data_IF_016587793260
#
_entry.id   IF_016587793260
#
_cell.length_a   1.000
_cell.length_b   1.000
_cell.length_c   1.000
_cell.angle_alpha   90.00
_cell.angle_beta   90.00
_cell.angle_gamma   90.00
#
_symmetry.space_group_name_H-M   'P 1'
#
loop_
_entity.id
_entity.type
_entity.pdbx_description
1 polymer ?
#
# COMPACT_ATOMS: atom_id res chain seq x y z
N UNK A 1 6.50 -22.05 -15.54
CA UNK A 1 6.99 -21.10 -14.68
C UNK A 1 6.98 -19.86 -15.40
N UNK A 2 6.37 -19.07 -15.90
CA UNK A 2 6.34 -17.75 -16.32
C UNK A 2 5.01 -16.88 -16.90
N UNK A 3 4.33 -16.73 -16.07
CA UNK A 3 2.72 -16.00 -16.56
C UNK A 3 2.08 -15.28 -14.64
N UNK A 4 3.01 -15.21 -14.26
CA UNK A 4 2.48 -14.92 -12.72
C UNK A 4 2.77 -12.81 -12.52
N UNK A 5 3.76 -12.17 -13.40
CA UNK A 5 3.89 -10.85 -13.23
C UNK A 5 2.89 -10.23 -14.14
N UNK A 6 1.82 -10.15 -14.66
CA UNK A 6 1.66 -9.70 -15.62
C UNK A 6 -0.47 -8.53 -15.03
N UNK A 7 -1.01 -9.86 -13.89
CA UNK A 7 -1.89 -8.92 -13.63
C UNK A 7 -1.85 -8.24 -12.64
N UNK A 8 -1.17 -7.43 -11.76
CA UNK A 8 -1.14 -6.49 -10.75
C UNK A 8 -1.13 -5.15 -11.86
N UNK A 9 -0.28 -5.22 -12.84
CA UNK A 9 -0.51 -3.33 -13.52
C UNK A 9 -1.71 -3.21 -14.44
N UNK A 10 -3.16 -4.07 -13.98
CA UNK A 10 -4.06 -3.43 -15.42
C UNK A 10 -5.27 -2.89 -14.35
N UNK A 11 -5.30 -2.88 -13.33
CA UNK A 11 -5.91 -2.43 -12.16
C UNK A 11 -5.95 -0.73 -11.64
N UNK A 12 -4.84 -0.76 -11.68
CA UNK A 12 -4.28 1.24 -11.08
C UNK A 12 -4.64 1.77 -12.00
N UNK A 13 -4.71 1.60 -13.76
CA UNK A 13 -4.74 2.84 -14.67
C UNK A 13 -6.06 3.33 -15.00
N UNK A 14 -7.18 3.34 -14.54
CA UNK A 14 -8.20 3.74 -14.80
C UNK A 14 -8.87 4.95 -13.76
N UNK A 15 -8.11 5.19 -13.15
CA UNK A 15 -9.12 6.34 -12.01
C UNK A 15 -8.42 7.74 -12.05
N UNK A 16 -7.68 8.25 -12.85
CA UNK A 16 -7.13 9.37 -12.36
C UNK A 16 -8.25 10.77 -13.16
N UNK A 17 -9.40 10.26 -13.66
CA UNK A 17 -10.21 11.40 -14.05
C UNK A 17 -11.27 11.53 -13.05
N UNK A 18 -11.17 12.40 -11.88
CA UNK A 18 -11.98 12.63 -10.95
C UNK A 18 -12.74 14.06 -11.61
N UNK A 19 -13.18 14.38 -12.39
CA UNK A 19 -14.19 15.59 -12.78
C UNK A 19 -15.42 16.26 -11.34
N UNK A 20 -14.97 17.35 -11.06
CA UNK A 20 -15.59 18.02 -10.36
C UNK A 20 -16.65 18.57 -10.70
N UNK A 21 -18.22 17.67 -9.71
CA UNK A 21 -19.96 17.96 -9.78
C UNK A 21 -19.96 19.36 -8.69
N UNK A 22 -20.90 20.12 -8.57
CA UNK A 22 -21.20 20.70 -7.53
C UNK A 22 -22.25 19.53 -7.00
N UNK A 23 -22.65 19.08 -5.88
CA UNK A 23 -23.36 18.73 -5.21
C UNK A 23 -24.33 19.56 -4.73
N UNK A 24 -25.75 19.35 -4.18
CA UNK A 24 -26.59 20.49 -3.68
C UNK A 24 -26.18 20.47 -2.53
N UNK A 25 -26.83 22.21 -1.81
CA UNK A 25 -26.50 22.25 -0.41
C UNK A 25 -27.54 21.68 0.43
N UNK A 26 -26.95 20.69 1.76
CA UNK A 26 -28.07 20.87 2.63
C UNK A 26 -27.71 21.98 3.76
N UNK A 27 -28.83 22.09 4.48
CA UNK A 27 -28.84 23.17 5.87
C UNK A 27 -28.32 22.88 7.37
N UNK A 28 -27.77 23.90 7.39
CA UNK A 28 -26.95 23.88 9.01
C UNK A 28 -27.55 22.71 9.82
N UNK A 29 -26.34 22.36 10.79
CA UNK A 29 -25.79 21.80 12.02
C UNK A 29 -24.89 22.12 12.32
N UNK A 30 -23.73 22.30 13.23
CA UNK A 30 -23.40 22.79 14.07
C UNK A 30 -21.98 22.38 13.70
N UNK A 31 -20.50 22.87 13.34
CA UNK A 31 -19.61 22.83 12.71
C UNK A 31 -18.16 22.30 13.62
N UNK A 32 -18.36 21.52 13.88
CA UNK A 32 -16.70 20.89 14.20
C UNK A 32 -16.23 20.39 12.75
N UNK A 33 -15.22 21.49 12.41
CA UNK A 33 -14.94 21.32 11.02
C UNK A 33 -13.34 20.50 11.09
N UNK A 34 -13.80 19.17 11.55
CA UNK A 34 -12.57 18.33 11.58
C UNK A 34 -11.80 17.51 10.10
N UNK A 35 -11.26 17.77 9.74
CA UNK A 35 -10.60 17.27 8.15
C UNK A 35 -10.37 15.85 8.83
N UNK A 36 -10.72 14.49 7.77
CA UNK A 36 -10.31 13.61 8.24
C UNK A 36 -8.95 13.61 7.55
N UNK A 37 -7.93 12.20 8.79
CA UNK A 37 -6.24 12.43 8.78
C UNK A 37 -5.77 11.70 7.81
N UNK A 38 -4.67 11.71 7.16
CA UNK A 38 -4.21 11.09 5.98
C UNK A 38 -2.97 10.33 6.79
N UNK A 39 -3.21 9.14 6.17
CA UNK A 39 -2.02 8.37 6.58
C UNK A 39 -0.18 9.03 6.73
N UNK A 40 0.01 8.77 7.38
CA UNK A 40 1.45 9.22 7.61
C UNK A 40 2.52 8.12 7.07
N UNK A 41 2.30 7.58 5.88
CA UNK A 41 3.56 6.67 5.25
C UNK A 41 3.92 7.78 4.03
N UNK A 42 5.98 7.61 3.91
CA UNK A 42 6.32 8.54 3.75
C UNK A 42 7.16 8.05 2.46
N UNK A 43 7.30 8.75 1.28
CA UNK A 43 7.47 8.08 -0.07
C UNK A 43 9.50 7.70 0.47
N UNK A 44 10.23 6.64 0.15
CA UNK A 44 11.13 5.91 -0.08
C UNK A 44 11.97 6.38 -1.09
N UNK A 45 13.07 7.31 -0.98
CA UNK A 45 14.28 7.49 -1.67
C UNK A 45 15.08 6.61 -2.28
N UNK A 46 15.16 6.24 -3.70
CA UNK A 46 15.81 5.44 -4.07
C UNK A 46 17.66 6.42 -3.99
N UNK A 47 18.08 5.05 -3.48
CA UNK A 47 19.69 5.01 -2.99
C UNK A 47 20.38 5.73 -4.31
N UNK A 48 21.53 6.68 -4.22
CA UNK A 48 21.82 7.29 -5.83
C UNK A 48 22.80 6.29 -6.52
N UNK A 49 23.37 5.17 -5.40
CA UNK A 49 23.78 4.00 -6.40
C UNK A 49 23.38 3.60 -7.71
N UNK A 50 21.54 3.10 -6.73
CA UNK A 50 20.93 1.60 -7.42
C UNK A 50 20.10 2.92 -8.45
N UNK A 51 20.25 4.29 -9.01
CA UNK A 51 20.01 4.60 -9.52
C UNK A 51 21.10 4.26 -11.32
N UNK A 52 20.36 4.14 -12.00
CA UNK A 52 21.11 4.05 -13.43
C UNK A 52 21.78 2.82 -13.66
N UNK A 53 22.22 1.84 -12.79
CA UNK A 53 22.36 0.96 -12.72
C UNK A 53 21.37 -0.68 -13.54
N UNK A 54 21.83 -1.47 -14.41
CA UNK A 54 21.26 -2.67 -14.59
C UNK A 54 21.44 -3.91 -13.90
N UNK A 55 22.89 -3.59 -13.26
CA UNK A 55 22.69 -5.18 -12.17
C UNK A 55 21.09 -5.27 -11.44
N UNK A 56 20.67 -6.92 -12.01
CA UNK A 56 19.67 -7.31 -11.52
C UNK A 56 19.49 -7.22 -10.43
N UNK A 57 20.17 -7.85 -9.35
CA UNK A 57 19.91 -7.78 -7.80
C UNK A 57 19.93 -6.34 -7.45
N UNK A 58 20.39 -5.43 -7.69
CA UNK A 58 20.28 -3.98 -7.72
C UNK A 58 18.87 -3.27 -8.17
N UNK A 59 18.70 -3.85 -9.21
CA UNK A 59 17.04 -3.62 -10.02
C UNK A 59 16.17 -4.56 -9.29
N UNK A 60 16.39 -5.30 -8.52
CA UNK A 60 15.38 -6.41 -7.82
C UNK A 60 15.28 -5.38 -6.65
N UNK A 61 16.29 -4.86 -5.57
CA UNK A 61 16.19 -3.72 -4.81
C UNK A 61 15.56 -2.67 -4.69
N UNK A 62 15.53 -1.92 -5.87
CA UNK A 62 15.03 -0.94 -6.29
C UNK A 62 13.40 -1.14 -6.95
N UNK A 63 13.17 -2.00 -7.55
CA UNK A 63 11.89 -2.75 -7.92
C UNK A 63 10.75 -2.60 -6.20
N UNK A 64 11.40 -3.10 -4.66
CA UNK A 64 10.73 -3.08 -4.01
C UNK A 64 10.49 -1.66 -3.56
N UNK A 65 11.66 -0.42 -3.69
CA UNK A 65 11.09 0.76 -3.00
C UNK A 65 10.45 1.23 -4.31
N UNK A 66 9.95 0.82 -5.52
CA UNK A 66 9.40 1.02 -6.71
C UNK A 66 7.80 1.01 -6.05
N UNK A 67 7.61 -0.56 -6.24
CA UNK A 67 6.53 -1.06 -5.67
C UNK A 67 6.29 -0.27 -4.24
N UNK A 68 6.45 -0.47 -3.21
CA UNK A 68 6.15 0.51 -1.89
C UNK A 68 5.54 2.06 -2.73
N UNK A 69 6.18 2.73 -2.90
CA UNK A 69 5.74 3.82 -3.67
C UNK A 69 4.57 3.99 -4.65
N UNK A 70 4.73 3.02 -5.60
CA UNK A 70 3.47 2.72 -5.99
C UNK A 70 2.27 2.77 -5.58
N UNK A 71 2.41 1.90 -4.06
CA UNK A 71 1.40 1.81 -3.22
C UNK A 71 0.97 2.61 -2.82
N UNK A 72 1.61 2.73 -2.16
CA UNK A 72 1.20 4.24 -1.98
C UNK A 72 0.73 5.52 -2.09
N UNK A 73 1.36 5.42 -3.80
CA UNK A 73 0.84 6.39 -4.74
C UNK A 73 -0.68 6.32 -4.71
N UNK A 74 -0.73 5.06 -5.05
CA UNK A 74 -2.18 4.41 -5.75
C UNK A 74 -3.04 4.44 -4.39
N UNK A 75 -2.86 4.62 -3.32
CA UNK A 75 -3.76 4.11 -1.61
C UNK A 75 -4.38 5.74 -1.42
N UNK A 76 -3.35 6.82 -2.03
CA UNK A 76 -2.76 7.80 -1.22
C UNK A 76 -4.01 8.81 -2.00
N UNK A 77 -4.71 8.72 -2.92
CA UNK A 77 -5.51 9.34 -3.73
C UNK A 77 -7.06 8.94 -3.44
N UNK A 78 -7.32 7.67 -2.78
CA UNK A 78 -8.51 7.37 -2.03
C UNK A 78 -8.56 7.71 -0.58
N UNK A 79 -7.11 7.55 0.00
CA UNK A 79 -7.28 8.20 1.78
C UNK A 79 -6.75 9.57 1.91
N UNK A 80 -6.62 10.25 1.24
CA UNK A 80 -6.83 11.70 0.58
C UNK A 80 -7.92 12.47 1.08
N UNK A 81 -8.31 13.14 2.23
CA UNK A 81 -9.88 13.68 1.92
C UNK A 81 -10.32 14.51 1.14
N UNK A 82 -11.22 14.72 0.27
CA UNK A 82 -11.69 15.23 -0.11
C UNK A 82 -12.12 17.07 0.27
N UNK A 83 -11.69 17.80 -0.64
CA UNK A 83 -12.10 19.59 -0.19
C UNK A 83 -13.26 19.47 0.49
N UNK A 84 -14.06 18.68 0.19
CA UNK A 84 -16.02 19.20 0.61
C UNK A 84 -16.42 18.53 1.53
N UNK A 85 -16.98 18.87 2.63
CA UNK A 85 -17.30 18.23 3.80
C UNK A 85 -17.82 17.15 2.97
N UNK A 86 -18.45 16.33 4.71
CA UNK A 86 -18.81 15.16 4.25
C UNK A 86 -19.95 15.07 5.17
N UNK A 87 -21.11 14.39 4.89
CA UNK A 87 -21.96 14.44 5.94
C UNK A 87 -21.81 13.60 7.22
N UNK A 88 -22.39 13.99 8.20
CA UNK A 88 -21.59 13.39 9.53
C UNK A 88 -22.55 12.51 9.81
N UNK A 89 -22.33 11.12 10.30
CA UNK A 89 -23.69 10.41 10.98
C UNK A 89 -23.21 10.36 12.11
N UNK A 90 -24.24 9.89 13.19
CA UNK A 90 -24.42 10.93 14.78
C UNK A 90 -23.89 9.47 15.19
N UNK A 91 -22.48 9.08 15.61
CA UNK A 91 -21.80 8.78 16.49
C UNK A 91 -20.90 9.50 17.23
N UNK A 92 -20.25 9.05 18.53
CA UNK A 92 -19.71 9.90 19.42
C UNK A 92 -17.61 9.06 18.68
N UNK A 93 -17.64 8.53 17.91
CA UNK A 93 -16.96 7.89 16.94
C UNK A 93 -17.31 9.30 15.51
N UNK A 94 -16.24 9.88 14.34
CA UNK A 94 -16.23 9.99 13.83
C UNK A 94 -16.19 9.20 11.97
N UNK A 95 -17.43 9.27 11.95
CA UNK A 95 -17.91 7.97 10.68
C UNK A 95 -18.17 9.01 9.42
N UNK A 96 -17.77 8.57 8.61
CA UNK A 96 -17.45 9.30 7.04
C UNK A 96 -18.34 8.05 5.80
N UNK A 97 -18.95 8.69 5.17
CA UNK A 97 -19.12 8.07 3.98
C UNK A 97 -19.76 8.81 2.50
N UNK A 98 -18.97 8.62 1.78
CA UNK A 98 -18.54 9.15 0.52
C UNK A 98 -18.93 8.20 -0.78
N UNK A 99 -19.92 8.42 -1.84
CA UNK A 99 -19.90 7.55 -2.92
C UNK A 99 -19.64 8.27 -4.58
N UNK A 100 -19.38 7.62 -5.11
CA UNK A 100 -18.84 8.23 -6.44
C UNK A 100 -19.17 7.22 -7.44
N UNK A 101 -19.19 7.71 -8.74
CA UNK A 101 -19.52 6.76 -9.60
C UNK A 101 -18.10 6.72 -10.90
N UNK A 102 -17.61 6.00 -10.87
CA UNK A 102 -16.50 5.76 -11.94
C UNK A 102 -16.95 6.14 -13.15
N UNK A 103 -16.06 6.40 -14.22
CA UNK A 103 -16.22 6.04 -16.35
C UNK A 103 -17.27 5.03 -16.69
N UNK A 104 -16.99 4.00 -15.85
CA UNK A 104 -17.45 2.50 -16.55
C UNK A 104 -18.49 2.05 -15.77
N UNK A 105 -19.39 2.90 -15.12
CA UNK A 105 -20.09 2.75 -14.28
C UNK A 105 -20.46 1.90 -12.83
N UNK A 106 -18.95 1.93 -12.27
CA UNK A 106 -19.07 1.28 -10.81
C UNK A 106 -19.11 2.62 -9.91
N UNK A 107 -19.72 2.13 -8.45
CA UNK A 107 -19.83 2.94 -7.78
C UNK A 107 -18.49 2.43 -6.38
N UNK A 108 -17.66 3.48 -6.39
CA UNK A 108 -17.06 3.35 -5.18
C UNK A 108 -17.68 4.56 -4.22
N UNK A 109 -17.76 3.25 -2.95
CA UNK A 109 -18.39 3.90 -1.77
C UNK A 109 -16.94 3.72 -0.47
N UNK A 110 -16.27 5.11 0.02
CA UNK A 110 -15.26 5.01 0.63
C UNK A 110 -15.81 5.41 2.04
N UNK A 111 -15.33 4.25 3.10
CA UNK A 111 -15.97 4.91 4.55
C UNK A 111 -14.60 5.45 5.20
N UNK A 112 -14.96 6.22 6.38
CA UNK A 112 -13.90 6.59 6.89
C UNK A 112 -14.24 6.05 8.43
N UNK A 113 -13.55 5.93 9.50
CA UNK A 113 -13.88 5.92 10.68
C UNK A 113 -12.47 6.64 11.48
N UNK A 114 -12.62 7.45 12.61
CA UNK A 114 -11.77 7.97 13.26
C UNK A 114 -12.53 7.56 15.22
N UNK A 115 -11.44 7.23 15.94
CA UNK A 115 -11.65 7.20 17.63
C UNK A 115 -10.44 7.77 18.02
N UNK A 116 -10.17 8.42 19.29
CA UNK A 116 -8.91 8.69 20.05
C UNK A 116 -7.91 7.84 19.68
N UNK A 117 -7.92 6.66 19.71
CA UNK A 117 -6.33 5.76 18.91
C UNK A 117 -5.86 5.37 17.52
N UNK A 118 -7.29 5.35 17.13
CA UNK A 118 -6.47 4.60 15.44
C UNK A 118 -7.74 5.78 14.54
N UNK A 119 -7.34 5.77 13.52
CA UNK A 119 -8.47 6.59 12.16
C UNK A 119 -8.01 4.91 10.94
N UNK A 120 -8.68 4.96 10.05
CA UNK A 120 -8.69 4.35 8.80
C UNK A 120 -10.27 4.73 7.41
N UNK A 121 -9.79 3.68 7.00
CA UNK A 121 -10.47 3.93 5.31
C UNK A 121 -10.75 2.42 5.15
N UNK A 122 -11.89 2.36 5.07
CA UNK A 122 -12.63 0.91 3.98
C UNK A 122 -12.94 1.82 2.32
N UNK A 123 -12.77 0.85 1.46
CA UNK A 123 -12.72 1.32 -0.16
C UNK A 123 -13.61 0.30 -0.75
N UNK A 124 -14.74 0.20 -1.00
CA UNK A 124 -15.92 -0.61 -1.55
C UNK A 124 -15.96 -0.68 -3.31
N UNK A 125 -16.30 -1.72 -3.73
CA UNK A 125 -16.29 -1.25 -5.32
C UNK A 125 -17.83 -1.53 -5.33
N UNK A 126 -19.18 -1.10 -6.15
CA UNK A 126 -20.44 -1.92 -6.41
C UNK A 126 -20.97 -1.33 -7.68
N UNK A 127 -21.76 -2.45 -8.02
CA UNK A 127 -22.35 -2.41 -9.91
C UNK A 127 -21.40 -3.72 -10.25
N UNK A 128 -21.55 -3.17 -11.79
CA UNK A 128 -20.65 -3.91 -12.79
C UNK A 128 -20.20 -3.33 -13.81
N UNK A 129 -19.08 -4.32 -13.95
CA UNK A 129 -18.08 -3.46 -15.18
C UNK A 129 -18.10 -4.87 -15.90
N UNK A 130 -18.30 -4.97 -17.10
CA UNK A 130 -17.64 -5.76 -18.31
C UNK A 130 -18.39 -7.02 -17.87
N UNK A 131 -17.81 -8.34 -17.39
CA UNK A 131 -18.04 -9.96 -16.93
C UNK A 131 -18.64 -9.62 -15.22
N UNK A 132 -18.02 -8.59 -14.78
CA UNK A 132 -17.55 -8.89 -13.19
C UNK A 132 -18.81 -8.32 -12.54
N UNK A 133 -19.32 -8.79 -11.39
CA UNK A 133 -20.32 -7.53 -10.88
C UNK A 133 -19.73 -7.76 -9.37
N UNK A 134 -19.99 -6.63 -8.81
CA UNK A 134 -19.80 -6.39 -7.61
C UNK A 134 -20.62 -6.12 -6.89
N UNK A 135 -20.60 -6.75 -5.31
CA UNK A 135 -21.73 -6.33 -4.39
C UNK A 135 -21.38 -5.95 -3.11
N UNK A 136 -21.23 -4.04 -2.64
CA UNK A 136 -20.30 -3.55 -1.92
C UNK A 136 -18.38 -4.32 -1.83
N UNK A 137 -17.88 -4.86 -2.41
CA UNK A 137 -16.77 -5.63 -2.52
C UNK A 137 -15.86 -4.54 -1.94
N UNK A 138 -15.26 -5.10 -1.17
CA UNK A 138 -14.52 -4.31 -0.19
C UNK A 138 -13.11 -4.50 -1.11
N UNK A 139 -12.28 -3.09 -1.76
CA UNK A 139 -11.59 -2.96 -2.36
C UNK A 139 -10.03 -3.20 -1.62
N UNK A 140 -10.00 -2.14 -0.91
CA UNK A 140 -9.17 -1.56 0.24
C UNK A 140 -9.45 -1.10 1.54
N UNK A 141 -8.67 -1.49 2.29
CA UNK A 141 -8.43 -1.40 4.00
C UNK A 141 -7.10 -0.82 4.42
N UNK A 142 -7.26 0.70 4.73
CA UNK A 142 -6.23 1.52 5.81
C UNK A 142 -6.47 1.64 7.05
N UNK A 143 -5.09 1.56 7.89
CA UNK A 143 -5.77 2.03 8.89
C UNK A 143 -4.25 2.81 9.64
N UNK A 144 -4.36 3.69 10.36
CA UNK A 144 -3.24 3.88 11.29
C UNK A 144 -3.31 4.54 12.73
N UNK A 145 -2.61 4.02 13.41
CA UNK A 145 -2.34 4.57 14.82
C UNK A 145 -2.25 6.19 15.00
N UNK A 146 -3.23 6.80 15.91
CA UNK A 146 -2.74 8.19 16.00
C UNK A 146 -1.14 8.42 16.66
N UNK A 147 -0.83 8.09 17.56
CA UNK A 147 -0.02 7.93 18.75
C UNK A 147 1.55 7.63 17.82
N UNK A 148 1.48 6.28 17.76
CA UNK A 148 2.53 5.74 17.00
C UNK A 148 3.37 6.02 15.32
N UNK A 149 2.22 6.56 14.97
CA UNK A 149 2.13 6.66 13.38
C UNK A 149 2.49 5.25 12.37
N UNK A 150 1.99 4.40 13.16
CA UNK A 150 2.12 2.73 12.94
C UNK A 150 0.65 2.67 11.53
N UNK A 151 1.01 2.08 10.58
CA UNK A 151 -0.13 1.87 9.99
C UNK A 151 -0.32 0.52 8.45
N UNK A 152 -1.04 -0.11 8.39
CA UNK A 152 -1.39 -0.79 7.42
C UNK A 152 -2.32 -0.52 5.95
N UNK A 153 -2.27 -1.41 4.95
CA UNK A 153 -2.98 -0.90 4.05
C UNK A 153 -3.06 -2.59 3.83
N UNK A 154 -4.39 -2.85 2.95
CA UNK A 154 -4.83 -4.25 2.48
C UNK A 154 -5.63 -3.76 1.41
N UNK A 155 -4.80 -4.31 -0.11
CA UNK A 155 -5.53 -4.64 -0.92
C UNK A 155 -6.25 -5.84 -1.52
N UNK A 156 -7.49 -6.02 -2.17
CA UNK A 156 -8.29 -6.91 -2.08
C UNK A 156 -8.35 -7.17 -3.64
N UNK A 157 -8.21 -8.61 -4.28
CA UNK A 157 -8.04 -8.73 -5.63
C UNK A 157 -9.33 -9.22 -6.22
N UNK A 158 -10.18 -8.08 -7.18
CA UNK A 158 -10.89 -8.86 -7.40
C UNK A 158 -11.65 -10.06 -7.94
N UNK A 159 -12.38 -10.67 -7.81
CA UNK A 159 -12.91 -11.91 -7.75
C UNK A 159 -12.75 -12.92 -7.35
N UNK A 160 -12.13 -12.60 -6.19
CA UNK A 160 -11.47 -13.48 -5.00
C UNK A 160 -12.54 -13.46 -3.31
N UNK A 161 -12.02 -14.17 -2.89
CA UNK A 161 -12.68 -14.08 -1.57
C UNK A 161 -11.96 -12.53 -0.83
N UNK A 162 -13.35 -11.81 -0.25
CA UNK A 162 -12.46 -10.83 0.51
C UNK A 162 -11.93 -11.01 2.08
N UNK A 163 -11.80 -12.18 1.99
CA UNK A 163 -11.38 -12.98 3.51
C UNK A 163 -9.44 -12.58 3.66
N UNK A 164 -8.93 -12.68 2.31
CA UNK A 164 -7.49 -12.59 1.98
C UNK A 164 -7.24 -11.78 1.14
N UNK A 165 -6.36 -10.49 1.60
CA UNK A 165 -5.75 -9.57 0.68
C UNK A 165 -4.58 -10.25 -0.35
N UNK A 166 -4.89 -9.40 -1.15
CA UNK A 166 -3.78 -9.79 -2.39
C UNK A 166 -2.34 -9.13 -2.18
N UNK A 167 -2.20 -8.09 -1.54
CA UNK A 167 -1.30 -7.37 -0.94
C UNK A 167 -1.90 -6.61 0.19
N UNK A 168 -0.75 -7.11 1.54
CA UNK A 168 -0.76 -6.32 2.64
C UNK A 168 0.67 -5.55 2.65
N UNK A 169 0.61 -4.21 2.87
CA UNK A 169 1.47 -2.97 3.55
C UNK A 169 1.51 -2.78 5.04
N UNK A 170 2.65 -3.28 5.50
CA UNK A 170 1.99 -2.33 6.79
C UNK A 170 3.84 -1.18 6.68
N UNK A 171 3.61 -0.14 7.43
CA UNK A 171 4.64 0.92 7.64
C UNK A 171 4.82 0.95 9.28
N UNK A 172 6.12 1.32 9.72
CA UNK A 172 6.21 1.62 11.12
C UNK A 172 6.63 3.27 11.03
N UNK A 173 6.70 3.87 11.95
CA UNK A 173 7.80 5.23 12.14
C UNK A 173 8.39 4.96 13.64
N UNK A 174 9.32 4.52 13.38
CA UNK A 174 10.16 3.90 14.79
C UNK A 174 10.65 5.56 16.14
N UNK A 175 10.39 5.14 17.02
CA UNK A 175 11.25 6.78 17.78
C UNK A 175 12.33 6.92 17.54
N UNK A 176 13.52 6.12 16.68
CA UNK A 176 14.49 6.34 16.38
C UNK A 176 15.21 7.16 15.36
N UNK A 177 13.66 7.55 14.90
CA UNK A 177 13.76 8.21 13.61
C UNK A 177 13.55 7.04 12.50
N UNK A 178 13.86 5.54 12.20
CA UNK A 178 13.93 4.93 11.26
C UNK A 178 12.13 4.49 10.75
N UNK A 179 12.04 4.48 9.30
CA UNK A 179 10.96 4.12 8.85
C UNK A 179 11.33 2.69 7.98
N UNK A 180 9.75 1.69 8.66
CA UNK A 180 10.25 0.45 7.88
C UNK A 180 8.68 0.63 7.22
N UNK A 181 9.03 -0.46 5.94
CA UNK A 181 8.11 -1.17 5.41
C UNK A 181 7.95 -2.68 4.97
N UNK A 182 6.92 -3.01 5.11
CA UNK A 182 7.00 -4.66 4.94
C UNK A 182 6.14 -4.65 3.82
N UNK A 183 6.05 -5.17 2.76
CA UNK A 183 5.33 -5.71 1.87
C UNK A 183 5.12 -7.24 1.73
N UNK A 184 3.55 -7.51 1.79
CA UNK A 184 3.28 -9.07 1.49
C UNK A 184 2.37 -9.13 0.41
N UNK A 185 2.72 -9.75 -0.87
CA UNK A 185 2.23 -10.48 -1.72
C UNK A 185 1.87 -11.77 -1.31
N UNK A 186 0.30 -12.37 -2.03
CA UNK A 186 -0.26 -13.61 -1.93
C UNK A 186 -0.73 -14.03 -2.93
N UNK A 187 -0.67 -15.52 -3.24
CA UNK A 187 -1.28 -16.01 -3.94
C UNK A 187 -2.80 -16.37 -3.43
N UNK A 188 -3.51 -15.33 -3.92
CA UNK A 188 -4.97 -15.18 -3.29
C UNK A 188 -5.66 -16.56 -3.74
N UNK A 189 -5.67 -17.18 -5.01
CA UNK A 189 -6.27 -18.65 -5.08
C UNK A 189 -6.03 -19.42 -3.80
N UNK A 190 -4.90 -19.52 -3.13
CA UNK A 190 -4.76 -20.88 -2.28
C UNK A 190 -4.53 -19.98 -0.87
N UNK A 191 -4.84 -18.63 -0.53
CA UNK A 191 -4.59 -17.67 0.39
C UNK A 191 -3.67 -17.83 0.84
N UNK A 192 -2.34 -17.77 0.42
CA UNK A 192 -0.95 -17.83 1.37
C UNK A 192 0.08 -17.00 0.61
N UNK A 193 1.26 -16.62 1.29
CA UNK A 193 2.10 -15.85 1.18
C UNK A 193 2.86 -16.23 -0.22
N UNK A 194 3.72 -15.41 -0.98
CA UNK A 194 4.26 -15.65 -2.44
C UNK A 194 5.90 -15.18 -2.04
N UNK A 195 5.88 -13.84 -1.58
CA UNK A 195 6.76 -12.98 -1.40
C UNK A 195 7.17 -11.64 -0.67
N UNK A 196 7.72 -11.22 -0.35
CA UNK A 196 7.64 -10.21 0.79
C UNK A 196 8.89 -9.52 1.04
N UNK A 197 8.97 -8.03 0.90
CA UNK A 197 10.18 -6.80 0.64
C UNK A 197 9.89 -6.74 2.28
N UNK A 198 10.56 -6.45 2.89
CA UNK A 198 11.18 -5.70 4.06
C UNK A 198 11.67 -4.74 4.05
N UNK A 199 11.84 -3.45 4.02
CA UNK A 199 12.53 -2.30 3.64
C UNK A 199 12.46 -1.09 4.87
N UNK A 200 14.11 -1.32 5.64
CA UNK A 200 14.31 -0.13 6.37
C UNK A 200 15.27 0.72 5.90
N UNK A 201 14.26 2.03 5.89
CA UNK A 201 15.65 3.20 6.05
C UNK A 201 15.58 4.22 7.65
N UNK A 202 16.71 4.16 7.82
CA UNK A 202 17.04 5.10 9.09
C UNK A 202 17.49 6.41 8.59
N UNK A 203 17.78 7.09 9.92
CA UNK A 203 17.19 8.62 9.87
C UNK A 203 18.69 9.22 9.11
N UNK A 204 19.60 8.83 8.95
CA UNK A 204 20.93 8.85 7.85
C UNK A 204 20.65 8.81 6.74
N UNK A 205 19.51 8.48 6.04
CA UNK A 205 18.71 7.50 4.65
C UNK A 205 20.15 6.49 4.19
N UNK A 206 20.88 5.64 5.15
CA UNK A 206 21.26 4.45 4.75
C UNK A 206 19.71 3.51 5.16
N UNK A 207 20.24 2.15 4.70
CA UNK A 207 18.98 1.04 5.03
C UNK A 207 19.50 -0.21 4.31
N UNK A 208 18.67 -0.97 4.47
CA UNK A 208 18.31 -2.03 3.76
C UNK A 208 16.98 -2.72 3.09
N UNK A 209 17.16 -3.76 2.29
CA UNK A 209 16.02 -4.52 1.61
C UNK A 209 16.21 -5.62 1.92
N UNK A 210 14.84 -7.13 2.59
CA UNK A 210 15.40 -7.92 2.23
C UNK A 210 13.96 -8.39 1.90
N UNK A 211 14.68 -9.53 0.61
CA UNK A 211 13.31 -10.04 -0.27
C UNK A 211 13.50 -11.69 0.24
N UNK A 212 12.43 -11.94 0.21
CA UNK A 212 11.80 -13.25 0.64
C UNK A 212 10.75 -13.52 -0.23
N UNK A 213 11.26 -15.18 -0.73
CA UNK A 213 10.17 -16.47 -0.67
C UNK A 213 9.52 -17.07 0.06
N UNK A 214 8.26 -17.60 -0.15
CA UNK A 214 7.91 -18.49 0.55
C UNK A 214 7.72 -19.70 -0.62
N UNK A 215 7.92 -20.68 0.15
CA UNK A 215 8.04 -22.21 -0.39
C UNK A 215 7.24 -23.02 0.76
N UNK A 216 6.31 -23.65 0.67
CA UNK A 216 5.62 -25.09 1.38
C UNK A 216 5.26 -23.95 2.71
N UNK A 217 4.93 -22.57 2.80
CA UNK A 217 4.59 -21.65 4.21
C UNK A 217 6.08 -21.48 5.08
N UNK A 218 6.79 -21.68 4.23
CA UNK A 218 8.49 -21.43 5.01
C UNK A 218 8.66 -20.32 4.21
N UNK A 219 9.24 -19.52 4.93
CA UNK A 219 9.92 -17.66 4.42
C UNK A 219 10.87 -18.40 4.63
N UNK A 220 11.65 -18.06 3.50
CA UNK A 220 13.10 -18.04 2.94
C UNK A 220 14.09 -16.81 2.39
N UNK A 221 14.88 -16.13 2.94
CA UNK A 221 15.60 -15.01 2.65
C UNK A 221 16.23 -15.14 1.46
N UNK A 222 16.60 -14.73 0.38
CA UNK A 222 16.54 -14.60 -0.97
C UNK A 222 17.18 -13.38 -1.49
N UNK A 223 17.30 -12.58 -0.84
CA UNK A 223 18.37 -11.06 -1.15
C UNK A 223 18.23 -10.04 -0.03
N UNK A 224 19.34 -10.10 0.73
CA UNK A 224 19.86 -8.55 1.14
C UNK A 224 20.48 -7.82 0.54
N UNK A 225 19.85 -6.71 0.53
CA UNK A 225 20.95 -5.25 -0.07
C UNK A 225 20.82 -4.17 1.08
N UNK A 226 21.82 -3.94 0.88
CA UNK A 226 22.09 -2.73 2.00
C UNK A 226 22.91 -1.52 1.32
N UNK A 227 22.62 -0.62 2.11
CA UNK A 227 23.32 1.14 1.35
C UNK A 227 23.90 2.02 2.46
N UNK A 228 24.45 2.88 2.62
CA UNK A 228 24.75 3.53 3.57
C UNK A 228 24.14 5.30 2.88
N UNK A 229 24.58 5.96 3.91
CA UNK A 229 23.90 7.38 3.66
C UNK A 229 24.17 8.14 2.31
N UNK A 230 25.66 7.80 1.90
CA UNK A 230 26.03 7.91 0.56
C UNK A 230 25.26 7.23 -1.02
N UNK A 231 24.92 6.39 -0.26
CA UNK A 231 23.78 5.94 -1.21
C UNK A 231 24.62 4.66 -2.31
N UNK A 232 25.73 4.30 -1.44
CA UNK A 232 26.45 3.20 -2.33
C UNK A 232 26.30 1.85 -1.17
N UNK A 233 26.25 0.63 -1.94
CA UNK A 233 25.74 -0.26 -1.36
C UNK A 233 26.50 -1.65 -0.97
N UNK A 234 25.81 -2.71 -0.96
CA UNK A 234 26.23 -4.28 -1.43
C UNK A 234 24.82 -5.02 -1.22
N UNK A 235 24.85 -5.46 -2.18
CA UNK A 235 23.86 -6.99 -2.38
C UNK A 235 24.45 -8.47 -1.87
N UNK A 236 23.50 -9.35 -1.64
CA UNK A 236 23.76 -10.48 -1.27
C UNK A 236 22.72 -11.15 -1.47
N UNK A 237 23.28 -12.35 -2.27
CA UNK A 237 21.57 -13.58 -2.85
C UNK A 237 22.34 -15.03 -1.95
N UNK A 238 20.99 -15.45 -1.21
CA UNK A 238 20.96 -16.47 -1.28
C UNK A 238 20.56 -17.76 -1.77
N UNK A 239 20.57 -19.05 -1.70
CA UNK A 239 20.09 -20.41 -1.90
C UNK A 239 19.09 -20.51 -0.97
N UNK A 240 18.12 -21.49 -0.80
CA UNK A 240 17.21 -22.35 -0.13
C UNK A 240 17.64 -22.29 1.29
N UNK A 241 18.45 -23.08 1.66
CA UNK A 241 19.49 -23.26 2.69
C UNK A 241 20.23 -22.19 3.36
N UNK A 242 19.98 -20.83 2.63
CA UNK A 242 20.33 -19.90 3.49
C UNK A 242 22.32 -19.47 3.39
N UNK A 243 22.88 -20.77 2.40
CA UNK A 243 24.06 -19.94 1.75
C UNK A 243 23.82 -19.21 0.62
N UNK A 244 25.44 -18.20 1.18
CA UNK A 244 25.57 -17.10 -0.30
C UNK A 244 25.98 -17.55 -1.39
N UNK A 245 25.27 -17.51 -2.46
CA UNK A 245 25.69 -17.76 -3.55
C UNK A 245 26.12 -16.82 -4.65
N UNK A 246 26.25 -15.66 -4.20
CA UNK A 246 26.07 -13.88 -5.11
C UNK A 246 26.35 -13.26 -4.22
N UNK A 247 27.56 -12.04 -4.41
CA UNK A 247 27.45 -10.84 -3.82
C UNK A 247 27.67 -10.02 -4.61
N UNK A 248 27.74 -8.31 -4.74
CA UNK A 248 28.24 -7.34 -5.44
C UNK A 248 28.18 -6.05 -4.37
N UNK A 249 28.73 -4.80 -5.36
CA UNK A 249 28.36 -3.73 -4.88
C UNK A 249 28.11 -2.97 -5.90
N UNK A 250 27.62 -1.43 -5.09
CA UNK A 250 26.76 -0.79 -6.40
C UNK A 250 27.34 0.89 -5.68
#
# INVERSE_FOLDING_TARGET
MKKFAYIIFSVVFLLIFGCSEKGPTSPGGGSNNQTPKKLSMKEIQTPSGMKGTFEQHVLSARNSINLANSLFGSVSVYVTPPASKFGKINSTDEEWTKTWKLPNGLSVIMEYSENNSNFGWIIYLDGTNGSSTYNKWKYLEARETVESKEGFFNIFTPGFDNSWPGTKLNYFNQQNGNYKVNILESDVNVNQPVEEHMITVKQDNSGDIELYSYDTGSKILKQLTTWTANGTGHWTRYDNEGNVVLEGNF
#
